data_IF_601915016495
#
_entry.id   IF_601915016495
#
_cell.length_a   1.000
_cell.length_b   1.000
_cell.length_c   1.000
_cell.angle_alpha   90.00
_cell.angle_beta   90.00
_cell.angle_gamma   90.00
#
_symmetry.space_group_name_H-M   'P 1'
#
loop_
_entity.id
_entity.type
_entity.pdbx_description
1 polymer ?
#
# COMPACT_ATOMS: atom_id res chain seq x y z
N UNK A 1 -12.89 -43.73 -11.42
CA UNK A 1 -12.56 -42.73 -11.00
C UNK A 1 -13.08 -41.37 -11.77
N UNK A 2 -13.74 -39.56 -11.37
CA UNK A 2 -13.88 -39.02 -11.69
C UNK A 2 -13.03 -37.76 -11.67
N UNK A 3 -12.62 -36.64 -12.57
CA UNK A 3 -11.67 -35.79 -12.64
C UNK A 3 -11.80 -35.03 -10.71
N UNK A 4 -13.05 -35.09 -10.32
CA UNK A 4 -13.26 -34.34 -9.03
C UNK A 4 -12.26 -35.33 -8.16
N UNK A 5 -11.69 -36.56 -8.37
CA UNK A 5 -11.29 -37.37 -6.80
C UNK A 5 -9.81 -36.72 -7.19
N UNK A 6 -9.78 -36.65 -8.16
CA UNK A 6 -7.93 -36.50 -8.27
C UNK A 6 -7.71 -34.88 -7.86
N UNK A 7 -8.62 -34.06 -8.15
CA UNK A 7 -8.14 -32.82 -7.28
C UNK A 7 -8.20 -32.81 -5.69
N UNK A 8 -9.24 -33.18 -5.17
CA UNK A 8 -9.39 -33.30 -4.14
C UNK A 8 -7.77 -33.59 -3.14
N UNK A 9 -7.33 -35.09 -3.94
CA UNK A 9 -6.43 -35.39 -3.19
C UNK A 9 -4.78 -34.58 -3.39
N UNK A 10 -4.88 -33.51 -4.26
CA UNK A 10 -3.67 -32.63 -4.52
C UNK A 10 -4.11 -31.21 -3.34
N UNK A 11 -5.04 -31.14 -3.10
CA UNK A 11 -5.64 -30.25 -2.17
C UNK A 11 -5.00 -30.46 -0.85
N UNK A 12 -5.25 -31.43 0.03
CA UNK A 12 -4.57 -31.85 1.50
C UNK A 12 -2.84 -31.77 1.41
N UNK A 13 -2.71 -32.43 -0.04
CA UNK A 13 -0.82 -32.72 0.79
C UNK A 13 -0.06 -31.24 0.46
N UNK A 14 -0.57 -30.17 -0.08
CA UNK A 14 0.29 -28.77 0.08
C UNK A 14 -0.18 -28.42 1.66
N UNK A 15 -1.06 -28.29 2.17
CA UNK A 15 -1.36 -28.07 3.05
C UNK A 15 -0.56 -28.75 4.61
N UNK A 16 -0.61 -29.67 4.33
CA UNK A 16 0.46 -30.18 5.66
C UNK A 16 2.30 -29.69 5.29
N UNK A 17 2.50 -29.79 4.45
CA UNK A 17 4.16 -29.10 4.25
C UNK A 17 3.95 -27.78 4.33
N UNK A 18 3.41 -26.99 4.62
CA UNK A 18 2.97 -25.19 5.11
C UNK A 18 3.29 -24.90 6.53
N UNK A 19 2.79 -26.06 7.20
CA UNK A 19 2.74 -25.75 8.66
C UNK A 19 3.64 -26.45 9.34
N UNK A 20 4.74 -27.90 8.49
CA UNK A 20 5.78 -27.85 9.07
C UNK A 20 7.14 -27.56 9.10
N UNK A 21 7.05 -26.52 8.08
CA UNK A 21 8.48 -25.38 7.83
C UNK A 21 8.10 -24.12 9.28
N UNK A 22 6.34 -23.99 9.66
CA UNK A 22 6.61 -23.03 10.88
C UNK A 22 7.24 -23.24 12.24
N UNK A 23 7.00 -24.61 12.41
CA UNK A 23 7.33 -25.42 13.97
C UNK A 23 8.96 -25.87 14.26
N UNK A 24 9.62 -26.15 13.41
CA UNK A 24 10.35 -26.70 13.54
C UNK A 24 11.56 -26.18 13.07
N UNK A 25 11.85 -24.97 13.74
CA UNK A 25 12.83 -24.09 14.08
C UNK A 25 13.22 -23.77 15.63
N UNK A 26 13.64 -24.56 16.51
CA UNK A 26 14.11 -24.84 18.05
C UNK A 26 15.77 -25.34 17.79
N UNK A 27 16.84 -24.97 18.76
CA UNK A 27 18.08 -24.90 19.01
C UNK A 27 19.05 -23.76 18.39
N UNK A 28 19.74 -22.88 18.76
CA UNK A 28 20.13 -23.23 20.04
C UNK A 28 21.67 -22.65 20.04
N UNK A 29 22.42 -21.63 20.37
CA UNK A 29 23.86 -21.39 21.15
C UNK A 29 23.83 -19.91 21.95
N UNK A 30 23.98 -20.47 23.30
CA UNK A 30 24.87 -19.54 24.15
C UNK A 30 26.52 -19.98 24.25
N UNK A 31 27.62 -19.27 24.06
CA UNK A 31 28.23 -18.87 25.51
C UNK A 31 28.08 -17.63 25.63
N UNK A 32 28.23 -17.68 27.10
CA UNK A 32 29.53 -16.68 28.03
C UNK A 32 30.87 -15.75 27.66
N UNK A 33 31.03 -15.08 28.63
CA UNK A 33 31.37 -14.56 29.70
C UNK A 33 32.23 -13.29 30.12
N UNK A 34 31.72 -11.98 31.15
CA UNK A 34 32.01 -11.53 31.86
C UNK A 34 32.80 -10.20 31.27
N UNK A 35 33.23 -8.69 31.53
CA UNK A 35 33.48 -7.91 32.99
C UNK A 35 33.04 -7.43 33.49
N UNK A 36 32.97 -7.39 34.92
CA UNK A 36 32.73 -5.80 35.62
C UNK A 36 33.23 -5.19 35.77
N UNK A 37 33.48 -3.99 35.51
CA UNK A 37 34.03 -2.62 36.22
C UNK A 37 33.47 -1.66 36.58
N UNK A 38 33.79 -1.55 37.80
CA UNK A 38 34.33 -0.39 38.54
C UNK A 38 34.62 0.08 37.96
N UNK A 39 34.09 1.63 38.04
CA UNK A 39 34.90 2.69 37.37
C UNK A 39 34.95 4.16 38.24
N UNK A 40 35.48 5.12 38.58
CA UNK A 40 35.19 5.99 40.16
C UNK A 40 34.63 7.18 39.90
N UNK A 41 34.26 7.79 40.83
CA UNK A 41 33.40 9.26 40.59
C UNK A 41 34.66 9.63 40.22
N UNK A 42 34.49 10.66 39.57
CA UNK A 42 35.36 12.12 39.60
C UNK A 42 34.01 13.16 38.64
N UNK A 43 33.93 14.21 39.88
CA UNK A 43 33.54 15.94 39.33
C UNK A 43 34.55 16.43 38.42
N UNK A 44 34.07 16.72 37.04
CA UNK A 44 34.22 17.94 36.83
C UNK A 44 33.48 18.25 35.04
N UNK A 45 32.85 19.50 35.31
CA UNK A 45 32.36 20.28 33.94
C UNK A 45 32.57 20.05 33.13
N UNK A 46 31.77 19.85 32.07
CA UNK A 46 31.45 20.70 30.98
C UNK A 46 30.06 20.14 30.12
N UNK A 47 28.99 20.23 30.09
CA UNK A 47 28.09 19.72 29.03
C UNK A 47 28.37 20.44 27.30
N UNK A 48 29.30 19.97 26.77
CA UNK A 48 29.35 20.23 25.48
C UNK A 48 29.13 18.81 24.96
N UNK A 49 27.78 18.56 24.68
CA UNK A 49 27.30 17.59 24.17
C UNK A 49 27.87 17.41 22.72
N UNK A 50 28.56 16.15 22.20
CA UNK A 50 28.77 16.64 20.42
C UNK A 50 27.51 17.06 19.45
N UNK A 51 27.52 17.87 19.01
CA UNK A 51 25.97 17.71 18.03
C UNK A 51 26.53 16.77 17.24
N UNK A 52 25.83 15.65 17.05
CA UNK A 52 25.51 14.50 16.69
C UNK A 52 25.00 15.22 15.06
N UNK A 53 25.80 15.03 13.86
CA UNK A 53 24.95 15.77 12.76
C UNK A 53 23.74 15.01 12.61
N UNK A 54 22.59 16.14 12.73
CA UNK A 54 21.27 15.65 12.50
C UNK A 54 21.41 14.93 10.78
N UNK A 55 21.47 13.95 10.85
CA UNK A 55 21.14 13.23 9.57
C UNK A 55 20.23 12.63 8.84
N UNK A 56 19.13 13.72 8.29
CA UNK A 56 18.51 13.50 7.94
C UNK A 56 18.56 12.04 6.82
N UNK A 57 18.15 10.81 7.74
CA UNK A 57 18.48 9.45 6.88
C UNK A 57 17.39 9.79 5.65
N UNK A 58 17.70 10.12 4.49
CA UNK A 58 17.08 9.85 2.85
C UNK A 58 16.84 8.42 3.13
N UNK A 59 15.73 7.51 2.33
CA UNK A 59 15.81 6.75 2.61
C UNK A 59 16.28 6.07 1.44
N UNK A 60 16.99 5.11 1.60
CA UNK A 60 18.38 4.03 0.46
C UNK A 60 17.17 3.90 -0.87
N UNK A 61 17.73 4.43 -1.47
CA UNK A 61 17.38 3.91 -3.10
C UNK A 61 16.87 2.61 -3.27
N UNK A 62 17.11 1.64 -3.09
CA UNK A 62 16.42 0.32 -2.59
C UNK A 62 15.31 0.08 -1.83
N UNK A 63 15.54 0.49 -0.66
CA UNK A 63 13.42 0.59 -0.11
C UNK A 63 12.95 1.00 -0.87
N UNK A 64 13.17 2.59 -2.01
CA UNK A 64 12.20 2.97 -2.73
C UNK A 64 12.09 2.45 -3.81
N UNK A 65 12.90 1.50 -4.79
CA UNK A 65 12.38 0.77 -5.47
C UNK A 65 11.39 -0.74 -5.24
N UNK A 66 11.84 -0.90 -3.53
CA UNK A 66 11.22 -2.37 -3.31
C UNK A 66 9.73 -1.41 -3.05
N UNK A 67 9.60 -0.45 -2.20
CA UNK A 67 8.54 0.31 -1.91
C UNK A 67 6.99 0.37 -3.05
N UNK A 68 7.91 0.44 -4.28
CA UNK A 68 7.43 1.35 -5.51
C UNK A 68 6.75 -0.20 -6.21
N UNK A 69 7.59 -1.15 -6.51
CA UNK A 69 6.85 -2.72 -6.65
C UNK A 69 6.28 -3.05 -5.76
N UNK A 70 6.15 -3.38 -5.01
CA UNK A 70 4.92 -3.87 -3.87
C UNK A 70 4.16 -3.10 -3.99
N UNK A 71 3.85 -1.62 -3.79
CA UNK A 71 3.00 -0.82 -4.16
C UNK A 71 2.19 -1.19 -5.14
N UNK A 72 2.75 -1.49 -6.23
CA UNK A 72 2.52 -1.41 -7.46
C UNK A 72 1.41 -2.56 -7.68
N UNK A 73 1.99 -3.65 -7.16
CA UNK A 73 1.63 -4.81 -7.40
C UNK A 73 0.06 -5.01 -6.25
N UNK A 74 -0.05 -3.62 -5.33
CA UNK A 74 -0.69 -3.86 -4.32
C UNK A 74 -2.22 -3.28 -5.41
N UNK A 75 -1.77 -2.02 -6.49
CA UNK A 75 -2.83 -1.33 -6.62
C UNK A 75 -3.61 -2.25 -8.04
N UNK A 76 -2.41 -3.38 -8.22
CA UNK A 76 -3.21 -4.13 -9.32
C UNK A 76 -4.07 -4.89 -8.66
N UNK A 77 -3.73 -5.44 -7.23
CA UNK A 77 -5.21 -6.52 -6.69
C UNK A 77 -5.90 -5.41 -6.11
N UNK A 78 -6.11 -4.31 -5.86
CA UNK A 78 -7.15 -3.29 -6.17
C UNK A 78 -8.07 -3.47 -7.29
N UNK A 79 -7.52 -3.43 -8.27
CA UNK A 79 -8.30 -2.99 -9.87
C UNK A 79 -8.90 -4.92 -9.77
N UNK A 80 -8.26 -5.98 -9.23
CA UNK A 80 -9.17 -7.32 -9.34
C UNK A 80 -10.27 -7.28 -8.43
N UNK A 81 -10.03 -6.25 -7.36
CA UNK A 81 -10.60 -6.18 -6.00
C UNK A 81 -11.89 -5.40 -6.06
N UNK A 82 -12.49 -4.13 -7.28
CA UNK A 82 -12.78 -3.28 -7.87
C UNK A 82 -14.02 -3.74 -8.87
N UNK A 83 -13.33 -4.67 -9.42
CA UNK A 83 -14.03 -5.99 -10.56
C UNK A 83 -15.15 -6.35 -9.70
N UNK A 84 -14.27 -7.15 -8.75
CA UNK A 84 -15.35 -8.01 -7.73
C UNK A 84 -16.25 -7.10 -7.49
N UNK A 85 -16.23 -6.39 -6.91
CA UNK A 85 -17.45 -5.38 -6.16
C UNK A 85 -17.65 -5.21 -7.20
N UNK A 86 -17.65 -4.44 -8.14
CA UNK A 86 -18.44 -4.42 -9.19
C UNK A 86 -19.62 -5.53 -10.02
N UNK A 87 -19.31 -6.63 -9.79
CA UNK A 87 -19.61 -7.42 -10.14
C UNK A 87 -20.86 -8.32 -8.65
N UNK A 88 -20.06 -8.30 -7.54
CA UNK A 88 -20.72 -8.12 -6.11
C UNK A 88 -22.29 -7.30 -6.27
N UNK A 89 -21.76 -5.57 -6.55
CA UNK A 89 -22.84 -4.98 -6.76
C UNK A 89 -24.55 -5.35 -7.58
N UNK A 90 -23.78 -6.03 -8.76
CA UNK A 90 -24.68 -6.18 -10.06
C UNK A 90 -25.30 -7.19 -9.50
N UNK A 91 -25.19 -7.98 -8.52
CA UNK A 91 -25.82 -9.72 -7.81
C UNK A 91 -26.48 -9.18 -6.85
N UNK A 92 -26.40 -7.99 -6.14
CA UNK A 92 -27.60 -7.84 -4.81
C UNK A 92 -26.60 -8.56 -3.63
N UNK A 93 -25.74 -9.09 -3.75
CA UNK A 93 -24.91 -9.52 -2.56
C UNK A 93 -24.08 -8.81 -1.49
N UNK A 94 -25.37 -8.11 -1.06
CA UNK A 94 -24.71 -7.54 0.29
C UNK A 94 -23.71 -8.15 1.22
N UNK A 95 -23.96 -9.47 1.61
CA UNK A 95 -22.82 -9.98 2.56
C UNK A 95 -21.28 -10.09 2.06
N UNK A 96 -21.42 -10.43 0.19
CA UNK A 96 -19.81 -10.19 -0.10
C UNK A 96 -19.20 -8.68 -0.41
N UNK A 97 -20.51 -7.83 -0.22
CA UNK A 97 -20.07 -6.42 -0.53
C UNK A 97 -19.67 -5.92 0.54
N UNK A 98 -19.51 -6.25 2.03
CA UNK A 98 -19.02 -5.80 2.77
C UNK A 98 -17.85 -6.06 3.35
N UNK A 99 -17.43 -7.32 2.61
CA UNK A 99 -16.52 -8.06 3.25
C UNK A 99 -15.13 -7.40 1.99
N UNK A 100 -15.52 -7.24 0.78
CA UNK A 100 -14.90 -6.76 -0.01
C UNK A 100 -14.36 -5.38 0.16
N UNK A 101 -15.65 -4.29 0.66
CA UNK A 101 -15.26 -2.86 0.77
C UNK A 101 -14.38 -2.73 2.00
N UNK A 102 -14.60 -3.94 2.81
CA UNK A 102 -13.26 -3.89 4.19
C UNK A 102 -11.94 -3.88 3.67
N UNK A 103 -11.83 -5.10 2.62
CA UNK A 103 -10.16 -5.55 1.68
C UNK A 103 -10.17 -4.18 1.53
N UNK A 104 -11.18 -3.70 0.68
CA UNK A 104 -10.54 -2.48 0.11
C UNK A 104 -9.94 -1.42 0.72
N UNK A 105 -10.53 -1.25 1.67
CA UNK A 105 -10.08 -0.30 2.68
C UNK A 105 -8.66 -0.49 3.60
N UNK A 106 -8.66 -2.00 3.70
CA UNK A 106 -6.94 -2.31 4.16
C UNK A 106 -5.94 -2.63 3.03
N UNK A 107 -6.31 -2.41 1.92
CA UNK A 107 -5.42 -2.41 0.70
C UNK A 107 -5.13 -0.74 0.57
N UNK A 108 -6.00 -0.06 0.89
CA UNK A 108 -5.68 1.12 0.54
C UNK A 108 -5.24 1.56 1.59
N UNK A 109 -5.13 0.95 3.05
CA UNK A 109 -4.21 1.46 3.97
C UNK A 109 -2.61 1.23 3.57
N UNK A 110 -2.67 0.10 2.98
CA UNK A 110 -1.33 -0.03 2.92
C UNK A 110 -0.50 0.21 2.16
N UNK A 111 -0.70 0.77 1.09
CA UNK A 111 -0.68 1.63 0.10
C UNK A 111 -0.30 3.00 1.08
N UNK A 112 -0.93 3.34 1.77
CA UNK A 112 -0.26 4.66 2.47
C UNK A 112 1.15 4.40 3.28
N UNK A 113 1.55 3.16 3.71
CA UNK A 113 2.84 2.81 4.83
C UNK A 113 3.97 2.79 3.60
N UNK A 114 3.98 2.58 2.02
CA UNK A 114 4.61 2.46 0.53
C UNK A 114 4.92 3.77 0.09
N UNK A 115 4.26 4.83 0.48
CA UNK A 115 4.28 6.12 0.00
C UNK A 115 3.68 6.51 -0.99
N UNK A 116 1.95 5.42 -0.88
CA UNK A 116 1.40 5.61 -1.79
C UNK A 116 0.13 6.99 -1.44
N UNK A 117 -0.58 8.18 -2.28
CA UNK A 117 -1.24 8.73 -2.14
C UNK A 117 -2.86 8.32 -3.06
N UNK A 118 -3.99 8.00 -2.46
CA UNK A 118 -5.15 8.23 -3.40
C UNK A 118 -5.11 9.53 -3.29
N UNK A 119 -5.89 9.50 -5.02
CA UNK A 119 -6.45 10.77 -5.55
C UNK A 119 -8.20 9.95 -5.75
N UNK A 120 -8.45 11.51 -5.08
CA UNK A 120 -10.34 11.02 -5.18
C UNK A 120 -10.63 12.86 -4.95
N UNK A 121 -11.54 13.22 -6.00
CA UNK A 121 -11.65 14.17 -5.68
C UNK A 121 -13.33 14.58 -5.94
N UNK A 122 -13.70 15.26 -4.96
CA UNK A 122 -15.36 15.51 -4.41
C UNK A 122 -16.34 16.05 -5.60
N UNK A 123 -17.52 16.26 -5.50
CA UNK A 123 -18.44 16.40 -6.32
C UNK A 123 -18.49 17.86 -6.43
N UNK A 124 -18.52 18.43 -7.32
CA UNK A 124 -18.47 19.81 -7.32
C UNK A 124 -16.78 20.96 -7.65
N UNK A 125 -15.98 20.09 -7.44
CA UNK A 125 -14.07 19.95 -7.77
C UNK A 125 -14.18 20.73 -8.87
N UNK A 126 -13.51 22.20 -9.43
CA UNK A 126 -13.44 22.32 -10.64
C UNK A 126 -12.15 21.82 -10.86
N UNK A 127 -12.48 21.46 -12.41
CA UNK A 127 -11.04 20.66 -13.31
C UNK A 127 -10.21 21.35 -13.54
N UNK A 128 -8.77 21.76 -12.82
CA UNK A 128 -7.78 22.23 -12.64
C UNK A 128 -6.54 22.00 -14.26
N UNK A 129 -5.86 22.24 -14.82
CA UNK A 129 -5.09 21.86 -15.66
C UNK A 129 -3.91 20.79 -14.72
N UNK A 130 -3.73 21.33 -13.48
CA UNK A 130 -2.60 20.14 -13.04
C UNK A 130 -3.43 18.89 -12.51
N UNK A 131 -4.89 19.23 -12.82
CA UNK A 131 -5.95 17.88 -12.11
C UNK A 131 -5.78 16.67 -14.08
N UNK A 132 -5.38 17.93 -14.57
CA UNK A 132 -5.99 17.43 -15.95
C UNK A 132 -4.47 15.69 -16.50
N UNK A 133 -3.52 15.94 -15.81
CA UNK A 133 -2.41 15.25 -15.86
C UNK A 133 -2.80 13.89 -15.07
N UNK A 134 -3.26 14.52 -14.10
CA UNK A 134 -3.50 13.12 -13.00
C UNK A 134 -4.73 12.12 -12.87
N UNK A 135 -6.10 12.80 -14.25
CA UNK A 135 -7.32 12.25 -14.19
C UNK A 135 -7.38 11.89 -15.60
N UNK A 136 -8.22 10.98 -15.72
CA UNK A 136 -9.12 10.17 -16.85
C UNK A 136 -10.59 10.81 -16.25
N UNK A 137 -10.79 11.13 -17.97
CA UNK A 137 -12.71 11.71 -17.96
C UNK A 137 -13.72 10.24 -18.52
N UNK A 138 -14.27 9.88 -17.67
CA UNK A 138 -14.91 8.47 -18.20
C UNK A 138 -16.45 8.63 -19.01
N UNK A 139 -16.89 9.85 -17.99
CA UNK A 139 -18.18 10.00 -18.42
C UNK A 139 -18.48 11.19 -18.25
N UNK A 140 -19.47 12.13 -18.79
CA UNK A 140 -19.51 13.63 -18.90
C UNK A 140 -19.24 14.29 -20.23
N UNK A 141 -19.96 15.30 -20.19
CA UNK A 141 -19.25 16.63 -21.53
C UNK A 141 -18.50 17.35 -20.97
N UNK A 142 -17.59 17.85 -21.62
CA UNK A 142 -16.45 19.19 -21.51
C UNK A 142 -16.63 19.64 -22.75
N UNK A 143 -18.03 20.53 -22.37
CA UNK A 143 -19.13 21.54 -23.22
C UNK A 143 -18.57 22.37 -23.07
N UNK A 144 -17.59 23.49 -23.14
CA UNK A 144 -17.41 25.27 -23.14
C UNK A 144 -17.48 25.76 -21.57
N UNK A 145 -17.81 24.98 -20.84
CA UNK A 145 -18.31 25.64 -19.14
C UNK A 145 -16.68 24.98 -18.83
N UNK A 146 -16.50 25.49 -17.40
CA UNK A 146 -15.40 24.68 -16.63
C UNK A 146 -16.02 23.36 -15.82
N UNK A 147 -15.76 22.72 -16.60
CA UNK A 147 -15.88 21.29 -16.21
C UNK A 147 -16.25 21.03 -14.32
N UNK A 148 -16.86 20.23 -13.58
CA UNK A 148 -16.68 19.95 -12.62
C UNK A 148 -16.96 18.57 -12.21
N UNK A 149 -16.53 18.43 -11.17
CA UNK A 149 -16.17 16.56 -11.25
C UNK A 149 -17.71 16.43 -10.66
N UNK A 150 -18.40 15.60 -11.24
CA UNK A 150 -19.47 14.93 -10.57
C UNK A 150 -19.58 13.85 -9.26
N UNK A 151 -18.23 12.90 -9.50
CA UNK A 151 -17.78 11.92 -9.00
C UNK A 151 -16.67 11.54 -9.55
N UNK A 152 -15.74 10.79 -8.22
CA UNK A 152 -14.88 9.43 -8.48
C UNK A 152 -15.33 8.77 -9.24
N UNK A 153 -14.94 8.03 -9.81
CA UNK A 153 -15.95 6.84 -10.82
C UNK A 153 -14.90 5.48 -10.26
N UNK A 154 -13.38 5.93 -10.00
CA UNK A 154 -12.24 4.79 -9.31
C UNK A 154 -11.11 6.44 -8.91
N UNK A 155 -10.66 5.48 -7.66
CA UNK A 155 -9.38 6.39 -7.39
C UNK A 155 -8.33 6.24 -8.13
N UNK A 156 -7.40 7.51 -7.84
CA UNK A 156 -6.30 7.53 -8.68
C UNK A 156 -5.48 7.31 -7.65
N UNK A 157 -3.85 6.58 -7.57
CA UNK A 157 -2.36 6.65 -6.92
C UNK A 157 -1.47 7.24 -7.80
N UNK A 158 -1.11 8.11 -6.73
CA UNK A 158 0.38 8.88 -7.06
C UNK A 158 1.50 7.69 -6.15
N UNK A 159 2.74 7.81 -6.37
CA UNK A 159 3.54 7.55 -5.55
C UNK A 159 4.84 8.84 -5.03
N UNK A 160 4.94 8.82 -4.01
CA UNK A 160 5.74 10.02 -3.28
C UNK A 160 7.48 9.35 -3.38
N UNK A 161 7.87 10.07 -4.37
CA UNK A 161 9.07 10.07 -4.22
C UNK A 161 10.15 11.20 -3.96
N UNK A 162 10.06 11.34 -2.41
CA UNK A 162 10.94 12.73 -2.10
C UNK A 162 10.26 13.84 -2.31
N UNK A 163 11.21 15.02 -2.55
CA UNK A 163 11.20 16.31 -2.75
C UNK A 163 10.73 16.57 -4.64
N UNK A 164 11.00 15.68 -5.13
CA UNK A 164 10.99 16.24 -6.56
C UNK A 164 9.86 15.31 -7.93
N UNK A 165 10.41 14.00 -7.68
CA UNK A 165 9.16 12.88 -8.36
C UNK A 165 8.02 12.20 -7.88
N UNK A 166 7.17 12.92 -8.10
CA UNK A 166 5.23 12.40 -8.08
C UNK A 166 5.18 11.89 -8.85
N UNK A 167 5.54 10.52 -9.24
CA UNK A 167 4.99 9.46 -9.85
C UNK A 167 3.85 9.16 -10.19
N UNK A 168 3.20 9.07 -11.30
CA UNK A 168 1.09 8.88 -11.60
C UNK A 168 1.78 7.18 -11.97
N UNK A 169 0.86 6.08 -10.88
CA UNK A 169 0.80 5.13 -11.03
C UNK A 169 -0.37 4.63 -11.37
N UNK A 170 -1.56 5.26 -11.19
CA UNK A 170 -2.96 5.21 -11.87
C UNK A 170 -3.81 6.54 -11.94
N UNK A 171 -4.09 6.67 -12.63
CA UNK A 171 -5.07 8.42 -12.94
C UNK A 171 -6.08 8.05 -12.22
N UNK A 172 -7.00 8.65 -12.12
CA UNK A 172 -8.18 8.50 -11.16
C UNK A 172 -9.13 9.12 -12.33
N UNK A 173 -10.36 7.82 -12.52
CA UNK A 173 -11.26 8.18 -13.27
C UNK A 173 -12.68 8.66 -12.70
N UNK A 174 -12.89 10.18 -13.83
CA UNK A 174 -14.03 11.01 -12.91
C UNK A 174 -15.22 11.18 -14.04
N UNK A 175 -16.23 11.04 -13.54
CA UNK A 175 -17.32 12.19 -14.39
C UNK A 175 -17.75 13.37 -14.15
N UNK A 176 -17.79 14.34 -15.67
CA UNK A 176 -17.94 15.13 -14.99
C UNK A 176 -19.10 15.70 -15.60
N UNK A 177 -19.68 16.89 -14.95
CA UNK A 177 -20.92 17.84 -15.96
C UNK A 177 -20.52 19.24 -16.10
#
# INVERSE_FOLDING_TARGET
MTLAEILILCGVASVGALLGFLFGRKVGQKPEARVAVEAPDTESDEPTAPIAPIVEMSRSPHDLHRDLEVGKGIVKRLDMLEAMIKAAEKRGDEGSLKQLRLFETELKGLLKNCAFESLEYPSGTPVSTEMRSRIQIVEGNVSGERALVDRTVRCGFLYLHGDEDTMIVRKAEISVR
#
